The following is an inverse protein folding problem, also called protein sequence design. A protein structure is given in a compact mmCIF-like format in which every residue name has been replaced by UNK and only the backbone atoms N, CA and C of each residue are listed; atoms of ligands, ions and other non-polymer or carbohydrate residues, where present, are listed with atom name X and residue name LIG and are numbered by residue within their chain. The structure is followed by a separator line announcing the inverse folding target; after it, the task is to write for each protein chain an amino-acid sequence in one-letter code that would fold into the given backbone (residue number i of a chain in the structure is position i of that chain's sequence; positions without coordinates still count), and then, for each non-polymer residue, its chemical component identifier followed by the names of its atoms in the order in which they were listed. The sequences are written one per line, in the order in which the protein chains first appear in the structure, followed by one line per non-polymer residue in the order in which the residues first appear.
data_IF_269015856345
#
_entry.id   IF_269015856345
#
_cell.length_a   1.000
_cell.length_b   1.000
_cell.length_c   1.000
_cell.angle_alpha   90.00
_cell.angle_beta   90.00
_cell.angle_gamma   90.00
#
_symmetry.space_group_name_H-M   'P 1'
#
loop_
_entity.id
_entity.type
_entity.pdbx_description
1 polymer ?
#
# COMPACT_ATOMS: atom_id res chain seq x y z
N UNK A 1 -26.41 -10.80 -1.74
CA UNK A 1 -25.83 -10.68 -0.94
C UNK A 1 -24.89 -10.65 -0.74
N UNK A 2 -24.44 -10.41 -0.60
CA UNK A 2 -23.55 -10.08 -0.35
C UNK A 2 -22.49 -10.66 -0.27
N UNK A 3 -22.13 -10.66 -0.65
CA UNK A 3 -21.29 -11.34 -0.26
C UNK A 3 -20.02 -10.32 0.34
N UNK A 4 -19.57 -10.56 1.69
CA UNK A 4 -19.05 -9.62 1.75
C UNK A 4 -17.40 -9.44 1.02
N UNK A 5 -16.75 -8.42 0.92
CA UNK A 5 -15.47 -8.71 0.48
C UNK A 5 -15.04 -8.90 1.79
N UNK A 6 -13.30 -9.83 1.30
CA UNK A 6 -12.34 -10.01 2.30
C UNK A 6 -11.64 -8.60 2.83
N UNK A 7 -11.24 -8.81 4.33
CA UNK A 7 -10.97 -7.56 4.33
C UNK A 7 -9.12 -7.91 3.55
N UNK A 8 -8.94 -9.09 3.42
CA UNK A 8 -7.49 -9.12 2.80
C UNK A 8 -7.33 -9.15 1.50
N UNK A 9 -8.64 -9.07 0.39
CA UNK A 9 -8.89 -8.27 -0.93
C UNK A 9 -8.41 -6.79 -0.79
N UNK A 10 -8.93 -6.28 0.24
CA UNK A 10 -9.13 -4.67 0.14
C UNK A 10 -7.58 -4.45 0.72
N UNK A 11 -6.74 -5.10 1.39
CA UNK A 11 -5.62 -4.93 2.24
C UNK A 11 -4.72 -5.10 0.77
N UNK A 12 -4.53 -6.23 0.07
CA UNK A 12 -3.77 -6.79 -1.09
C UNK A 12 -4.21 -5.01 -2.33
N UNK A 13 -5.53 -4.94 -2.67
CA UNK A 13 -5.60 -3.64 -3.15
C UNK A 13 -4.76 -2.50 -2.55
N UNK A 14 -4.63 -1.95 -1.71
CA UNK A 14 -3.93 -0.97 -0.75
C UNK A 14 -2.42 -1.07 -1.03
N UNK A 15 -2.14 -2.00 -1.16
CA UNK A 15 -0.69 -2.81 -1.10
C UNK A 15 -0.28 -2.78 -2.24
N UNK A 16 -1.10 -2.81 -3.45
CA UNK A 16 -0.49 -3.06 -4.92
C UNK A 16 -0.41 -1.04 -4.95
N UNK A 17 -1.31 -0.36 -4.53
CA UNK A 17 -1.69 0.78 -5.00
C UNK A 17 -0.73 1.82 -4.42
N UNK A 18 -0.14 1.18 -3.23
CA UNK A 18 0.83 1.85 -2.42
C UNK A 18 2.46 1.63 -3.26
N UNK A 19 2.48 0.19 -3.29
CA UNK A 19 3.84 0.25 -4.38
C UNK A 19 3.58 1.18 -5.65
N UNK A 20 2.81 0.80 -6.61
CA UNK A 20 2.93 2.11 -7.46
C UNK A 20 3.21 2.91 -7.45
N UNK A 21 2.51 3.82 -6.49
CA UNK A 21 2.98 5.15 -5.65
C UNK A 21 4.04 5.24 -5.33
N UNK A 22 4.87 4.36 -4.74
CA UNK A 22 6.34 4.21 -4.61
C UNK A 22 7.25 4.01 -5.39
N UNK A 23 6.83 3.58 -6.23
CA UNK A 23 8.08 3.16 -7.43
C UNK A 23 7.53 4.85 -8.53
N UNK A 24 6.72 5.12 -8.40
CA UNK A 24 6.51 6.71 -9.22
C UNK A 24 7.62 7.45 -7.91
N UNK A 25 7.11 7.62 -6.60
CA UNK A 25 8.11 8.58 -6.11
C UNK A 25 9.47 8.26 -5.85
N UNK A 26 9.88 7.44 -6.19
CA UNK A 26 11.26 7.13 -6.33
C UNK A 26 11.62 7.36 -7.73
N UNK A 27 10.77 7.37 -9.02
CA UNK A 27 11.19 7.37 -9.93
C UNK A 27 11.47 8.98 -10.06
N UNK A 28 10.13 10.21 -9.33
CA UNK A 28 10.83 11.26 -9.60
C UNK A 28 11.66 11.88 -8.60
N UNK A 29 11.82 11.00 -7.53
CA UNK A 29 13.00 11.50 -6.71
C UNK A 29 12.43 12.03 -5.29
N UNK A 30 11.47 11.84 -5.11
CA UNK A 30 10.30 12.30 -4.00
C UNK A 30 10.85 11.83 -2.50
N UNK A 31 11.88 12.06 -1.77
CA UNK A 31 12.06 11.43 -1.05
C UNK A 31 11.18 10.98 0.38
N UNK A 32 10.48 12.60 0.01
CA UNK A 32 9.39 12.37 1.53
C UNK A 32 8.23 11.21 1.17
N UNK A 33 7.73 11.37 0.15
CA UNK A 33 6.87 10.27 -0.50
C UNK A 33 7.34 9.31 -0.18
N UNK A 34 8.49 8.81 -0.81
CA UNK A 34 9.10 7.07 -0.77
C UNK A 34 8.81 6.70 1.18
N UNK A 35 9.11 7.96 2.10
CA UNK A 35 9.17 7.99 3.34
C UNK A 35 7.91 7.46 3.89
N UNK A 36 7.17 8.11 3.28
CA UNK A 36 5.73 7.95 3.74
C UNK A 36 4.85 6.58 2.84
N UNK A 37 5.12 6.31 2.04
CA UNK A 37 4.97 4.82 1.45
C UNK A 37 5.00 3.95 2.19
N UNK A 38 6.96 3.97 2.36
CA UNK A 38 7.34 3.04 2.97
C UNK A 38 6.66 2.64 4.44
N UNK A 39 6.35 3.88 5.24
CA UNK A 39 5.58 3.43 6.26
C UNK A 39 4.26 2.83 6.21
N UNK A 40 3.63 3.46 5.09
CA UNK A 40 2.45 2.80 5.16
C UNK A 40 2.42 1.07 4.39
N UNK A 41 2.90 0.95 3.66
CA UNK A 41 3.42 -0.72 3.40
C UNK A 41 3.70 -1.30 4.72
N UNK A 42 4.43 -0.94 5.12
CA UNK A 42 4.67 -1.26 6.38
C UNK A 42 4.07 -1.85 7.21
N UNK A 43 2.81 -0.53 7.65
CA UNK A 43 1.33 -0.77 8.55
C UNK A 43 0.60 -1.88 7.61
N UNK A 44 0.55 -1.41 6.71
CA UNK A 44 -0.38 -2.52 6.06
C UNK A 44 -0.28 -4.42 6.01
N UNK A 45 1.04 -4.14 5.61
CA UNK A 45 1.90 -5.73 5.85
C UNK A 45 1.46 -6.26 7.08
N UNK A 46 1.26 -5.36 8.04
CA UNK A 46 0.97 -5.95 9.59
C UNK A 46 0.33 -6.25 9.52
N UNK A 47 -1.20 -5.60 9.17
CA UNK A 47 -2.30 -5.94 9.35
C UNK A 47 -2.79 -6.79 8.43
N UNK A 48 -1.88 -7.79 7.58
CA UNK A 48 -2.62 -8.55 6.84
C UNK A 48 -2.24 -10.16 7.79
N UNK A 49 -0.47 -9.72 8.31
CA UNK A 49 -0.48 -10.58 9.23
C UNK A 49 -1.78 -10.88 10.44
#
# INVERSE_FOLDING_TARGET
MRMARLPVDALAEELRKTDMLLEYAEKIGDEDEVSRLRTKMMILVGRIR
#
